data_IF_894039037204
#
_entry.id   IF_894039037204
#
_cell.length_a   1.000
_cell.length_b   1.000
_cell.length_c   1.000
_cell.angle_alpha   90.00
_cell.angle_beta   90.00
_cell.angle_gamma   90.00
#
_symmetry.space_group_name_H-M   'P 1'
#
loop_
_entity.id
_entity.type
_entity.pdbx_description
1 polymer ?
#
# COMPACT_ATOMS: atom_id res chain seq x y z
N UNK A 1 -1.02 9.80 -5.55
CA UNK A 1 -1.10 10.65 -7.47
C UNK A 1 -1.12 12.46 -6.87
N UNK A 2 -0.13 12.93 -8.18
CA UNK A 2 -0.21 13.98 -8.17
C UNK A 2 -0.42 15.43 -7.39
N UNK A 3 0.55 15.51 -6.45
CA UNK A 3 0.75 16.62 -5.66
C UNK A 3 0.86 18.32 -6.52
N UNK A 4 1.04 17.95 -7.48
CA UNK A 4 0.97 19.11 -9.17
C UNK A 4 -0.30 18.90 -9.39
N UNK A 5 -1.11 18.47 -9.29
CA UNK A 5 -2.72 19.10 -10.43
C UNK A 5 -3.35 20.17 -9.77
N UNK A 6 -2.99 21.27 -8.42
CA UNK A 6 -3.59 22.51 -8.44
C UNK A 6 -2.56 23.16 -8.44
N UNK A 7 -1.75 23.29 -8.78
CA UNK A 7 -1.02 24.19 -9.72
C UNK A 7 -0.41 24.44 -11.35
N UNK A 8 -0.30 26.01 -11.69
CA UNK A 8 -0.41 25.90 -13.33
C UNK A 8 1.20 26.59 -12.87
N UNK A 9 2.34 26.58 -14.12
CA UNK A 9 3.52 27.05 -14.68
C UNK A 9 2.88 28.42 -15.12
N UNK A 10 4.08 29.43 -14.52
CA UNK A 10 3.69 30.76 -15.40
C UNK A 10 4.42 31.65 -16.42
N UNK A 11 5.18 30.67 -16.61
CA UNK A 11 6.54 30.68 -17.74
C UNK A 11 7.08 29.42 -18.69
N UNK A 12 5.96 28.31 -18.85
CA UNK A 12 6.44 26.98 -19.55
C UNK A 12 7.63 27.26 -20.84
N UNK A 13 6.98 28.26 -21.20
CA UNK A 13 7.97 28.10 -22.42
C UNK A 13 9.42 29.11 -21.74
N UNK A 14 9.62 29.42 -20.80
CA UNK A 14 10.77 29.80 -20.48
C UNK A 14 11.50 28.40 -19.46
N UNK A 15 11.21 27.74 -19.38
CA UNK A 15 11.93 26.72 -18.62
C UNK A 15 12.87 25.78 -19.13
N UNK A 16 14.01 25.73 -18.83
CA UNK A 16 15.05 25.04 -19.47
C UNK A 16 14.83 23.63 -19.87
N UNK A 17 15.19 23.09 -21.46
CA UNK A 17 14.54 22.04 -22.10
C UNK A 17 14.90 20.93 -21.18
N UNK A 18 16.51 21.05 -20.62
CA UNK A 18 17.10 19.95 -19.80
C UNK A 18 16.27 19.58 -18.36
N UNK A 19 14.98 20.04 -17.99
CA UNK A 19 14.18 19.96 -16.86
C UNK A 19 12.75 19.78 -16.63
N UNK A 20 12.45 19.42 -18.58
CA UNK A 20 11.00 18.92 -19.04
C UNK A 20 11.42 17.62 -19.50
N UNK A 21 10.70 16.33 -19.18
CA UNK A 21 10.09 15.12 -19.55
C UNK A 21 10.36 15.25 -21.01
N UNK A 22 10.92 14.10 -21.78
CA UNK A 22 10.82 14.36 -22.92
C UNK A 22 9.42 13.38 -23.27
N UNK A 23 8.96 12.76 -22.49
CA UNK A 23 7.47 12.06 -22.46
C UNK A 23 6.09 12.95 -22.63
N UNK A 24 6.14 13.47 -21.76
CA UNK A 24 4.68 14.46 -20.90
C UNK A 24 5.32 15.86 -21.77
N UNK A 25 6.58 16.22 -21.51
CA UNK A 25 6.70 17.64 -22.49
C UNK A 25 6.47 18.93 -20.79
N UNK A 26 6.30 17.73 -19.64
CA UNK A 26 5.95 19.05 -18.51
C UNK A 26 7.51 18.60 -17.49
N UNK A 27 7.57 19.98 -16.52
CA UNK A 27 8.96 20.21 -15.84
C UNK A 27 8.97 18.41 -14.91
N UNK A 28 9.82 17.78 -14.94
CA UNK A 28 10.35 16.46 -15.03
C UNK A 28 9.66 16.27 -12.97
N UNK A 29 8.68 15.29 -12.92
CA UNK A 29 8.36 14.90 -11.40
C UNK A 29 8.53 13.56 -11.28
N UNK A 30 9.35 13.82 -9.87
CA UNK A 30 10.50 12.43 -9.14
C UNK A 30 10.88 11.96 -10.46
N UNK A 31 12.68 12.57 -11.31
CA UNK A 31 13.02 12.70 -12.09
C UNK A 31 13.45 11.01 -11.87
N UNK A 32 13.61 10.17 -13.18
CA UNK A 32 14.68 8.97 -12.82
C UNK A 32 15.50 9.27 -14.19
N UNK A 33 16.74 8.64 -13.67
CA UNK A 33 17.69 8.95 -15.22
C UNK A 33 18.34 7.64 -15.28
N UNK A 34 18.49 7.15 -16.72
CA UNK A 34 19.10 5.64 -16.98
C UNK A 34 20.26 6.44 -16.61
N UNK A 35 20.74 4.99 -16.01
CA UNK A 35 22.49 5.39 -15.84
C UNK A 35 23.53 4.51 -17.04
N UNK A 36 23.08 3.87 -17.76
CA UNK A 36 24.04 3.92 -19.02
C UNK A 36 23.80 4.94 -20.73
N UNK A 37 22.61 5.67 -20.30
CA UNK A 37 22.21 6.51 -21.67
C UNK A 37 22.53 8.07 -20.80
N UNK A 38 21.91 8.59 -19.50
CA UNK A 38 22.13 9.39 -18.83
C UNK A 38 20.48 10.43 -19.25
N UNK A 39 19.70 9.21 -19.98
CA UNK A 39 18.32 10.67 -20.51
C UNK A 39 17.62 10.22 -19.24
N UNK A 40 16.88 11.53 -18.93
CA UNK A 40 15.83 11.32 -17.35
C UNK A 40 14.40 11.57 -17.88
N UNK A 41 13.41 11.27 -17.20
CA UNK A 41 11.89 10.79 -17.06
C UNK A 41 11.44 11.03 -15.83
N UNK A 42 10.01 11.68 -16.07
CA UNK A 42 9.46 11.55 -14.77
C UNK A 42 9.09 9.63 -14.79
N UNK A 43 8.84 9.55 -13.11
CA UNK A 43 9.12 8.12 -12.35
C UNK A 43 7.66 7.98 -13.31
N UNK A 44 6.66 8.46 -13.41
CA UNK A 44 5.08 7.55 -13.82
C UNK A 44 5.31 7.61 -15.58
N UNK A 45 6.15 8.48 -15.76
CA UNK A 45 5.82 8.36 -17.59
C UNK A 45 7.18 6.71 -17.79
N UNK A 46 8.02 7.13 -17.27
CA UNK A 46 9.37 5.82 -17.80
C UNK A 46 8.93 4.22 -17.34
N UNK A 47 7.99 4.68 -15.84
CA UNK A 47 6.97 3.02 -15.36
C UNK A 47 6.13 2.71 -16.57
N UNK A 48 5.23 3.71 -16.96
CA UNK A 48 4.14 3.25 -17.72
C UNK A 48 4.77 3.20 -18.90
N UNK A 49 5.65 3.48 -19.85
CA UNK A 49 5.87 3.15 -21.45
C UNK A 49 6.97 2.12 -21.06
N UNK A 50 7.72 1.26 -19.74
CA UNK A 50 8.18 0.48 -19.92
C UNK A 50 7.68 -1.15 -19.78
N UNK A 51 6.45 -0.99 -19.60
CA UNK A 51 5.32 -1.81 -19.74
C UNK A 51 5.43 -2.20 -20.97
N UNK A 52 5.26 -1.71 -22.03
CA UNK A 52 5.20 -2.08 -23.37
C UNK A 52 6.57 -2.06 -24.41
N UNK A 53 7.35 -1.15 -23.76
CA UNK A 53 8.91 -1.14 -24.43
C UNK A 53 10.09 -1.38 -23.41
N UNK A 54 11.39 -2.47 -24.15
CA UNK A 54 12.42 -2.14 -23.22
C UNK A 54 13.26 -1.58 -24.12
N UNK A 55 13.30 -0.26 -24.36
CA UNK A 55 14.24 0.64 -24.93
C UNK A 55 13.79 2.06 -24.35
N UNK A 56 14.98 2.69 -23.87
CA UNK A 56 15.11 4.17 -23.96
C UNK A 56 14.13 4.89 -24.86
N UNK A 57 12.83 5.76 -24.61
CA UNK A 57 12.29 6.87 -25.64
C UNK A 57 13.04 7.35 -26.46
N UNK A 58 14.13 8.02 -25.90
CA UNK A 58 14.49 9.37 -26.27
C UNK A 58 16.23 8.65 -27.39
N UNK A 59 16.97 8.11 -27.29
CA UNK A 59 17.99 7.25 -27.75
C UNK A 59 18.11 5.62 -28.31
N UNK A 60 16.58 4.95 -28.23
CA UNK A 60 16.39 3.21 -28.43
C UNK A 60 17.14 2.58 -27.55
N UNK A 61 18.26 3.20 -26.26
CA UNK A 61 18.97 2.32 -25.64
C UNK A 61 18.55 1.01 -25.21
N UNK A 62 19.09 -0.29 -25.52
CA UNK A 62 18.21 -1.26 -24.31
C UNK A 62 18.17 -1.25 -23.02
N UNK A 63 17.41 -1.37 -22.04
CA UNK A 63 17.43 -1.21 -20.75
C UNK A 63 16.32 -2.03 -19.99
N UNK A 64 15.97 -1.85 -18.97
CA UNK A 64 15.36 -2.15 -18.07
C UNK A 64 15.36 -1.28 -17.00
N UNK A 65 13.91 -1.43 -16.16
CA UNK A 65 13.27 -0.35 -15.00
C UNK A 65 14.31 -0.42 -13.80
N UNK A 66 14.91 -1.20 -13.77
CA UNK A 66 16.28 -1.80 -12.75
C UNK A 66 17.20 -0.45 -13.03
N UNK A 67 17.58 -0.54 -14.21
CA UNK A 67 18.79 0.75 -14.67
C UNK A 67 18.00 2.08 -14.79
N UNK A 68 16.98 2.26 -14.00
CA UNK A 68 16.54 4.05 -13.92
C UNK A 68 17.04 4.54 -12.31
N UNK A 69 17.78 5.14 -12.08
CA UNK A 69 17.82 5.56 -10.62
C UNK A 69 17.33 6.94 -10.41
N UNK A 70 17.03 7.66 -9.51
CA UNK A 70 16.53 8.77 -9.03
C UNK A 70 17.60 9.37 -9.17
N UNK A 71 17.31 10.88 -9.28
CA UNK A 71 18.21 11.97 -9.60
C UNK A 71 18.55 12.66 -8.07
N UNK A 72 19.52 12.59 -7.43
CA UNK A 72 19.73 12.71 -6.73
C UNK A 72 21.06 14.39 -6.23
N UNK A 73 21.07 14.71 -7.81
CA UNK A 73 22.09 15.78 -8.06
C UNK A 73 21.10 17.25 -7.13
N UNK A 74 21.50 17.50 -6.49
CA UNK A 74 21.05 19.23 -5.40
C UNK A 74 21.10 20.08 -6.75
N UNK A 75 21.73 20.46 -7.35
CA UNK A 75 21.62 21.44 -8.16
C UNK A 75 20.37 21.55 -9.10
N UNK A 76 20.76 19.89 -9.90
CA UNK A 76 19.57 20.10 -10.78
C UNK A 76 18.19 19.94 -10.10
N UNK A 77 17.83 19.48 -8.90
CA UNK A 77 16.51 19.70 -7.94
C UNK A 77 16.34 20.93 -7.54
N UNK A 78 17.14 21.72 -7.38
CA UNK A 78 16.98 23.18 -6.79
C UNK A 78 16.63 23.81 -8.31
N UNK A 79 17.03 23.55 -9.28
CA UNK A 79 17.03 24.34 -10.33
C UNK A 79 15.51 23.63 -10.53
N UNK A 80 14.86 22.79 -10.47
CA UNK A 80 13.73 22.27 -10.81
C UNK A 80 12.72 22.74 -9.85
N UNK A 81 12.91 22.70 -8.42
CA UNK A 81 12.35 23.48 -7.22
C UNK A 81 11.85 24.75 -7.37
N UNK A 82 12.99 25.56 -8.20
CA UNK A 82 12.75 27.13 -8.44
C UNK A 82 11.73 27.38 -9.67
N UNK A 83 11.40 26.78 -9.92
CA UNK A 83 10.53 26.87 -11.61
C UNK A 83 8.92 27.55 -10.46
N UNK A 84 8.82 28.52 -10.98
CA UNK A 84 7.46 29.31 -10.59
C UNK A 84 6.37 28.83 -11.16
N UNK A 85 5.28 28.58 -10.03
CA UNK A 85 3.89 27.94 -10.56
C UNK A 85 2.87 29.28 -9.68
N UNK A 86 1.35 29.06 -10.31
CA UNK A 86 0.37 29.79 -9.57
C UNK A 86 -0.30 28.62 -9.06
N UNK A 87 -0.89 29.02 -8.04
CA UNK A 87 -1.90 28.40 -7.54
C UNK A 87 -3.22 28.39 -8.23
N UNK A 88 -3.96 27.42 -8.45
CA UNK A 88 -5.10 27.44 -9.34
C UNK A 88 -6.68 27.65 -8.86
N UNK A 89 -6.56 27.64 -6.91
CA UNK A 89 -7.26 27.62 -6.43
C UNK A 89 -7.30 29.34 -6.15
N UNK A 90 -6.61 29.56 -5.61
CA UNK A 90 -6.48 31.38 -5.15
C UNK A 90 -5.59 31.77 -6.07
N UNK A 91 -5.02 33.39 -5.53
CA UNK A 91 -4.84 34.45 -6.02
C UNK A 91 -3.18 34.48 -6.17
N UNK A 92 -2.51 33.47 -5.22
CA UNK A 92 -1.09 33.96 -5.21
C UNK A 92 -0.54 33.30 -6.10
N UNK A 93 0.86 33.83 -6.92
CA UNK A 93 1.55 33.48 -7.89
C UNK A 93 2.72 33.30 -7.34
N UNK A 94 3.72 33.41 -8.43
CA UNK A 94 5.36 33.37 -8.05
C UNK A 94 5.38 32.44 -6.68
N UNK A 95 5.04 31.21 -6.97
CA UNK A 95 5.31 30.16 -5.52
C UNK A 95 6.07 29.04 -6.76
N UNK A 96 7.22 28.77 -5.42
CA UNK A 96 8.22 27.80 -6.09
C UNK A 96 8.00 26.82 -6.22
N UNK A 97 8.01 25.93 -6.94
CA UNK A 97 6.96 24.79 -7.27
C UNK A 97 7.95 23.83 -5.95
N UNK A 98 8.73 23.71 -5.56
CA UNK A 98 9.36 23.04 -4.29
C UNK A 98 8.83 23.21 -3.60
N UNK A 99 8.19 25.05 -2.61
CA UNK A 99 7.27 25.13 -2.04
C UNK A 99 6.20 25.06 -2.06
N UNK A 100 5.53 24.68 -3.17
CA UNK A 100 3.97 24.59 -3.60
C UNK A 100 2.93 23.44 -2.42
N UNK A 101 3.52 22.50 -2.08
CA UNK A 101 3.12 21.89 -1.01
C UNK A 101 2.75 22.56 0.22
N UNK A 102 3.40 23.30 0.67
CA UNK A 102 3.72 23.81 1.79
C UNK A 102 2.44 24.74 1.84
N UNK A 103 2.28 25.35 0.54
CA UNK A 103 1.29 26.35 -0.12
C UNK A 103 -0.31 26.02 0.10
N UNK A 104 0.01 24.71 -0.64
CA UNK A 104 -1.61 23.76 -0.67
C UNK A 104 -2.30 23.47 0.67
N UNK A 105 -1.18 22.77 1.69
CA UNK A 105 -1.71 23.01 3.23
C UNK A 105 -2.39 24.45 3.67
N UNK A 106 -1.82 25.32 3.23
CA UNK A 106 -2.30 26.56 4.23
C UNK A 106 -3.20 27.27 3.02
N UNK A 107 -3.90 27.25 1.94
CA UNK A 107 -4.39 27.64 0.87
C UNK A 107 -5.96 26.95 1.49
N UNK A 108 -6.41 28.61 1.59
CA UNK A 108 -7.85 28.98 2.25
C UNK A 108 -8.88 28.73 1.33
N UNK A 109 -8.55 28.87 0.14
CA UNK A 109 -9.22 28.57 -1.42
C UNK A 109 -9.23 27.56 -2.02
N UNK A 110 -8.56 26.17 -1.74
CA UNK A 110 -8.18 25.24 -1.74
C UNK A 110 -9.51 24.38 -1.58
N UNK A 111 -10.33 23.20 -2.54
CA UNK A 111 -11.03 22.22 -2.52
C UNK A 111 -10.53 21.63 -1.45
N UNK A 112 -11.16 21.05 -0.47
CA UNK A 112 -11.08 20.09 0.58
C UNK A 112 -12.08 19.36 0.95
N UNK A 113 -12.16 18.00 1.43
CA UNK A 113 -13.35 17.08 2.08
C UNK A 113 -13.40 17.26 3.24
N UNK A 114 -14.43 16.92 4.51
CA UNK A 114 -14.67 16.80 5.15
C UNK A 114 -13.90 16.09 6.14
N UNK A 115 -13.80 16.01 7.16
CA UNK A 115 -12.98 15.21 7.94
C UNK A 115 -13.46 13.98 8.26
N UNK A 116 -14.80 13.83 8.36
CA UNK A 116 -15.29 13.30 8.41
C UNK A 116 -15.41 12.14 6.85
N UNK A 117 -14.75 12.33 5.88
CA UNK A 117 -14.94 11.95 4.49
C UNK A 117 -14.56 10.06 4.51
N UNK A 118 -13.67 9.91 5.81
CA UNK A 118 -13.78 8.29 5.97
C UNK A 118 -14.78 7.45 6.17
N UNK A 119 -15.97 8.27 6.66
CA UNK A 119 -16.77 7.66 7.35
C UNK A 119 -18.34 8.30 6.47
N UNK A 120 -17.90 8.33 5.26
CA UNK A 120 -18.88 8.47 4.26
C UNK A 120 -19.28 10.20 3.72
N UNK A 121 -18.89 10.88 4.79
CA UNK A 121 -19.30 12.28 4.45
C UNK A 121 -19.05 12.75 2.85
N UNK A 122 -19.81 12.96 2.30
CA UNK A 122 -19.93 13.37 1.21
C UNK A 122 -19.17 14.78 1.29
N UNK A 123 -19.10 15.55 1.48
CA UNK A 123 -19.09 17.56 1.45
C UNK A 123 -17.34 17.44 0.89
N UNK A 124 -17.86 18.48 -0.05
CA UNK A 124 -16.29 18.87 -0.51
C UNK A 124 -16.99 20.25 -0.90
N UNK A 125 -15.34 21.31 -0.31
CA UNK A 125 -15.70 22.55 -0.94
C UNK A 125 -14.45 23.56 -0.49
N UNK A 126 -14.31 24.40 -0.64
CA UNK A 126 -13.37 25.29 -0.07
C UNK A 126 -12.93 25.24 1.26
N UNK A 127 -11.88 25.09 1.35
CA UNK A 127 -11.25 25.19 3.10
C UNK A 127 -12.25 26.23 4.01
N UNK A 128 -11.99 27.44 3.42
CA UNK A 128 -12.51 28.50 4.16
C UNK A 128 -13.97 28.12 4.58
N UNK A 129 -15.02 27.35 3.91
CA UNK A 129 -16.31 27.26 4.14
C UNK A 129 -16.40 25.86 5.08
N UNK A 130 -15.30 24.89 5.33
CA UNK A 130 -15.09 23.69 5.62
C UNK A 130 -15.38 23.85 7.44
N UNK A 131 -15.19 24.95 7.99
CA UNK A 131 -15.13 25.45 9.76
C UNK A 131 -16.93 25.54 9.23
N UNK A 132 -17.64 25.93 8.74
CA UNK A 132 -19.17 26.08 8.74
C UNK A 132 -19.89 25.07 8.54
N UNK A 133 -18.75 24.06 7.49
CA UNK A 133 -19.57 22.44 7.65
C UNK A 133 -19.82 21.95 8.59
N UNK A 134 -18.39 22.19 9.13
CA UNK A 134 -17.87 20.74 10.34
C UNK A 134 -18.76 21.26 11.36
N UNK A 135 -19.06 22.75 11.84
CA UNK A 135 -19.88 22.65 13.20
C UNK A 135 -21.20 22.21 12.74
N UNK A 136 -22.18 21.87 11.49
CA UNK A 136 -23.04 20.96 11.69
C UNK A 136 -23.12 19.74 10.99
N UNK A 137 -22.18 19.56 10.96
CA UNK A 137 -21.57 17.86 10.08
C UNK A 137 -21.93 16.96 11.48
N UNK A 138 -23.08 16.13 11.24
CA UNK A 138 -23.70 15.13 12.38
C UNK A 138 -22.26 14.25 12.47
N UNK A 139 -21.96 13.65 11.18
CA UNK A 139 -20.50 12.77 11.14
C UNK A 139 -19.50 12.82 11.69
N UNK A 140 -19.15 14.46 11.70
CA UNK A 140 -17.63 15.06 12.35
C UNK A 140 -17.63 14.54 14.02
N UNK A 141 -19.10 14.97 14.61
CA UNK A 141 -19.21 14.64 15.70
C UNK A 141 -19.62 13.11 16.39
N UNK A 142 -19.64 12.48 15.74
CA UNK A 142 -19.51 10.96 16.05
C UNK A 142 -17.94 10.38 15.51
N UNK A 143 -17.46 10.92 14.78
CA UNK A 143 -16.20 10.06 14.19
C UNK A 143 -15.26 10.02 15.48
N UNK A 144 -14.90 10.49 16.55
CA UNK A 144 -14.01 9.88 17.28
C UNK A 144 -14.57 8.70 18.35
N UNK A 145 -15.98 8.68 18.03
CA UNK A 145 -16.23 7.06 18.13
C UNK A 145 -16.21 6.17 17.50
N UNK A 146 -16.33 6.20 16.31
CA UNK A 146 -16.39 5.66 14.97
C UNK A 146 -14.70 4.99 15.43
N UNK A 147 -13.78 5.89 15.03
CA UNK A 147 -12.74 6.04 15.13
C UNK A 147 -11.52 5.01 16.42
N UNK A 148 -12.30 5.24 17.46
CA UNK A 148 -12.19 3.84 18.79
C UNK A 148 -12.88 2.69 18.34
N UNK A 149 -14.20 2.73 17.76
CA UNK A 149 -14.50 1.25 17.74
C UNK A 149 -13.36 0.59 16.43
N UNK A 150 -13.26 1.25 15.21
CA UNK A 150 -12.41 0.87 13.80
C UNK A 150 -10.87 0.56 14.97
N UNK A 151 -10.59 1.23 15.27
CA UNK A 151 -9.31 1.02 16.34
C UNK A 151 -9.26 -0.24 17.13
N UNK A 152 -10.39 -1.10 18.09
CA UNK A 152 -10.66 -1.84 18.59
C UNK A 152 -11.00 -2.93 17.81
N UNK A 153 -11.33 -3.48 16.69
CA UNK A 153 -12.49 -3.87 15.68
C UNK A 153 -10.58 -4.44 14.76
N UNK A 154 -9.86 -3.50 14.79
CA UNK A 154 -8.07 -3.57 14.07
C UNK A 154 -7.35 -4.50 15.25
N UNK A 155 -7.63 -3.96 16.35
CA UNK A 155 -6.79 -4.75 17.19
C UNK A 155 -7.35 -6.57 17.83
N UNK A 156 -8.72 -6.50 17.68
CA UNK A 156 -9.16 -7.72 17.86
C UNK A 156 -8.79 -9.12 16.67
N UNK A 157 -8.72 -8.22 15.83
CA UNK A 157 -8.54 -8.83 14.01
C UNK A 157 -6.68 -9.16 13.93
N UNK A 158 -6.36 -8.18 14.81
CA UNK A 158 -4.87 -9.09 15.01
C UNK A 158 -4.71 -9.99 15.76
N UNK A 159 -5.00 -9.73 17.10
CA UNK A 159 -5.19 -10.86 18.38
C UNK A 159 -5.82 -12.49 17.40
N UNK A 160 -6.85 -12.29 16.64
CA UNK A 160 -7.07 -13.67 16.54
C UNK A 160 -6.31 -14.10 15.25
N UNK A 161 -5.67 -13.10 14.52
CA UNK A 161 -4.93 -13.60 13.60
C UNK A 161 -3.37 -13.99 14.34
N UNK A 162 -2.80 -13.59 15.52
CA UNK A 162 -1.94 -14.39 16.50
C UNK A 162 -2.19 -15.76 16.48
N UNK A 163 -3.54 -15.92 17.51
CA UNK A 163 -3.95 -16.74 17.90
C UNK A 163 -3.98 -18.09 16.94
N UNK A 164 -4.38 -18.04 15.81
CA UNK A 164 -4.41 -18.44 14.58
C UNK A 164 -3.14 -19.30 14.28
N UNK A 165 -1.89 -18.35 13.94
CA UNK A 165 -0.58 -18.34 13.86
C UNK A 165 -0.03 -19.30 15.13
N UNK A 166 -0.32 -19.23 16.41
CA UNK A 166 0.16 -20.13 17.26
C UNK A 166 -0.47 -21.29 17.06
N UNK A 167 -1.69 -21.52 16.92
CA UNK A 167 -2.17 -22.70 17.01
C UNK A 167 -2.08 -23.33 15.79
N UNK A 168 -1.62 -23.14 14.91
CA UNK A 168 -1.24 -23.57 13.41
C UNK A 168 0.71 -24.20 14.07
N UNK A 169 1.28 -23.29 14.54
CA UNK A 169 3.18 -23.35 15.34
C UNK A 169 2.68 -24.43 16.13
N UNK A 170 1.89 -24.22 16.99
CA UNK A 170 1.67 -25.89 18.03
C UNK A 170 1.15 -27.19 17.28
N UNK A 171 0.25 -27.24 16.70
CA UNK A 171 -0.44 -28.28 15.38
C UNK A 171 0.44 -28.82 14.94
N UNK A 172 1.81 -28.07 14.19
CA UNK A 172 2.68 -28.58 13.38
C UNK A 172 4.02 -29.36 13.78
N UNK A 173 4.20 -28.75 14.99
CA UNK A 173 5.12 -29.24 15.94
C UNK A 173 4.54 -30.21 17.04
N UNK A 174 3.45 -30.52 17.72
CA UNK A 174 2.54 -31.37 17.84
C UNK A 174 2.76 -32.92 16.76
N UNK A 175 1.97 -32.71 15.15
CA UNK A 175 2.34 -33.92 14.62
C UNK A 175 3.45 -34.50 14.47
N UNK A 176 4.86 -33.69 14.33
CA UNK A 176 5.94 -33.95 14.50
C UNK A 176 6.52 -35.02 15.45
N UNK A 177 6.19 -34.12 16.79
CA UNK A 177 6.52 -35.33 17.95
C UNK A 177 6.02 -36.54 18.14
N UNK A 178 4.45 -36.21 17.43
CA UNK A 178 3.56 -37.33 17.72
C UNK A 178 4.09 -38.59 16.34
N UNK A 179 4.53 -38.28 15.23
CA UNK A 179 4.83 -38.83 14.09
C UNK A 179 6.40 -39.43 14.39
N UNK A 180 6.84 -39.22 15.27
CA UNK A 180 7.95 -39.89 16.10
C UNK A 180 7.87 -40.86 17.37
N UNK A 181 6.93 -40.24 18.25
CA UNK A 181 6.41 -41.01 19.02
C UNK A 181 6.05 -42.61 18.39
N UNK A 182 5.12 -42.19 17.20
CA UNK A 182 4.29 -43.45 17.13
C UNK A 182 5.11 -44.46 15.94
N UNK A 183 6.14 -43.65 15.51
CA UNK A 183 7.38 -44.83 14.55
C UNK A 183 7.87 -45.55 15.96
N UNK A 184 8.27 -45.28 16.85
CA UNK A 184 8.99 -45.79 18.02
C UNK A 184 8.37 -46.73 18.65
N UNK A 185 6.74 -46.75 18.99
CA UNK A 185 5.73 -47.49 19.32
C UNK A 185 4.51 -48.68 18.93
N UNK A 186 4.47 -48.14 17.38
CA UNK A 186 3.60 -49.18 16.71
C UNK A 186 2.20 -49.10 17.03
N UNK A 187 1.58 -48.07 18.07
CA UNK A 187 0.31 -48.00 18.05
C UNK A 187 -0.55 -46.79 18.32
N UNK A 188 -1.45 -46.01 17.98
CA UNK A 188 -1.81 -44.56 18.74
C UNK A 188 -3.23 -44.77 19.16
N UNK A 189 -4.08 -44.52 20.14
CA UNK A 189 -4.98 -44.14 20.59
C UNK A 189 -5.49 -42.93 20.58
N UNK A 190 -7.24 -42.56 20.57
CA UNK A 190 -7.51 -41.26 20.25
C UNK A 190 -8.17 -40.42 21.21
N UNK A 191 -7.34 -39.06 21.26
CA UNK A 191 -7.95 -38.71 22.59
C UNK A 191 -9.51 -38.30 23.11
N UNK A 192 -10.30 -38.88 22.42
CA UNK A 192 -11.52 -38.46 22.64
C UNK A 192 -12.36 -40.01 23.12
N UNK A 193 -12.18 -40.84 22.75
CA UNK A 193 -12.90 -41.99 22.70
C UNK A 193 -11.78 -42.85 23.42
N UNK A 194 -10.73 -42.60 23.67
CA UNK A 194 -9.34 -43.23 23.84
C UNK A 194 -8.83 -44.98 23.46
N UNK A 195 -10.10 -45.13 22.04
CA UNK A 195 -9.39 -46.25 21.52
C UNK A 195 -8.30 -46.43 20.85
N UNK A 196 -7.66 -48.07 20.75
CA UNK A 196 -6.32 -48.25 19.86
C UNK A 196 -6.60 -48.25 18.49
N UNK A 197 -5.63 -47.69 17.63
CA UNK A 197 -5.56 -48.38 16.32
C UNK A 197 -4.16 -48.17 15.54
N UNK A 198 -3.85 -48.49 15.12
CA UNK A 198 -2.56 -49.34 14.34
C UNK A 198 -2.28 -48.85 12.84
N UNK A 199 -0.91 -48.29 12.96
CA UNK A 199 -0.76 -47.55 11.53
C UNK A 199 -0.27 -48.95 10.58
N UNK A 200 -1.43 -48.82 9.07
CA UNK A 200 -0.74 -49.83 8.08
C UNK A 200 0.03 -48.51 7.30
N UNK A 201 1.29 -49.02 6.60
CA UNK A 201 1.87 -48.61 6.06
C UNK A 201 1.52 -48.62 4.18
N UNK A 202 0.73 -49.78 3.96
CA UNK A 202 0.35 -50.02 2.82
C UNK A 202 -0.55 -49.76 1.85
N UNK A 203 -1.45 -49.43 2.99
CA UNK A 203 -2.63 -48.48 2.29
C UNK A 203 -2.38 -47.21 3.23
N UNK A 204 -2.35 -46.09 1.96
CA UNK A 204 -2.31 -44.77 2.55
C UNK A 204 -4.00 -44.59 2.35
N UNK A 205 -4.66 -45.28 2.69
CA UNK A 205 -6.58 -44.72 3.31
C UNK A 205 -6.35 -44.60 4.86
N UNK A 206 -5.83 -43.78 5.24
CA UNK A 206 -5.54 -43.33 6.78
C UNK A 206 -7.31 -42.69 6.98
N UNK A 207 -7.93 -43.24 7.87
CA UNK A 207 -8.91 -42.77 8.24
C UNK A 207 -8.29 -41.40 9.93
N UNK A 208 -7.15 -40.99 9.06
CA UNK A 208 -6.33 -39.56 9.69
C UNK A 208 -6.87 -38.75 9.30
N UNK A 209 -7.82 -37.46 10.18
CA UNK A 209 -7.18 -36.27 9.75
C UNK A 209 -5.93 -36.14 10.07
N UNK A 210 -5.57 -35.53 9.17
CA UNK A 210 -3.84 -35.18 9.16
C UNK A 210 -3.73 -33.80 9.88
N UNK A 211 -5.17 -33.53 10.50
CA UNK A 211 -5.02 -32.13 11.50
C UNK A 211 -5.46 -32.62 12.86
N UNK A 212 -5.74 -33.86 13.15
CA UNK A 212 -6.08 -34.08 14.89
C UNK A 212 -6.26 -35.52 15.33
N UNK A 213 -5.43 -35.41 16.58
CA UNK A 213 -5.52 -36.62 17.35
C UNK A 213 -7.00 -37.58 17.49
N UNK A 214 -7.74 -37.20 16.55
CA UNK A 214 -9.31 -37.62 16.96
C UNK A 214 -9.35 -39.17 15.61
N UNK A 215 -10.41 -40.15 15.77
CA UNK A 215 -10.74 -40.70 14.82
C UNK A 215 -11.82 -40.29 14.45
N UNK A 216 -11.81 -40.46 13.13
CA UNK A 216 -12.96 -40.40 11.83
C UNK A 216 -14.50 -39.96 12.30
N UNK A 217 -14.71 -41.02 13.44
CA UNK A 217 -15.83 -41.69 14.18
C UNK A 217 -16.03 -40.06 14.97
N UNK A 218 -15.39 -39.57 15.80
CA UNK A 218 -15.47 -38.42 16.71
C UNK A 218 -15.28 -37.13 16.17
N UNK A 219 -14.39 -37.20 15.05
CA UNK A 219 -14.77 -35.99 13.98
C UNK A 219 -15.81 -35.58 13.80
N UNK A 220 -16.54 -36.90 12.87
CA UNK A 220 -17.89 -36.58 12.19
C UNK A 220 -18.98 -36.63 13.17
N UNK A 221 -18.62 -37.12 14.68
CA UNK A 221 -19.67 -36.49 15.60
C UNK A 221 -19.50 -34.86 16.31
N UNK A 222 -18.53 -34.47 16.31
CA UNK A 222 -18.04 -33.08 16.61
C UNK A 222 -18.33 -32.08 16.35
N UNK A 223 -17.80 -32.16 14.80
CA UNK A 223 -17.83 -31.24 13.55
C UNK A 223 -18.46 -30.96 12.43
N UNK A 224 -19.50 -32.08 12.41
CA UNK A 224 -20.72 -32.17 11.27
C UNK A 224 -21.37 -30.96 11.87
#
# INVERSE_FOLDING_TARGET
MAANNNCEYINDKSIPEDLLCPICTDPLEEPLSANQCGHTFCRQCITGTFQTMSQCPTCRYTLTLEDFQPVTLRPFLNQLNQILVKCKSCPETNIQRGNFKDHAIKCMKTIVSCPAADIKCSWTGQREKMQDHVSICPLVQIQPVITELNATVKQQSEQIHFLYTVLEKISTNYKKTCKEYYKAKGAAYCDICKNRFIFDEHEHRLHYCPETDFCSTCVKKYFS
#
